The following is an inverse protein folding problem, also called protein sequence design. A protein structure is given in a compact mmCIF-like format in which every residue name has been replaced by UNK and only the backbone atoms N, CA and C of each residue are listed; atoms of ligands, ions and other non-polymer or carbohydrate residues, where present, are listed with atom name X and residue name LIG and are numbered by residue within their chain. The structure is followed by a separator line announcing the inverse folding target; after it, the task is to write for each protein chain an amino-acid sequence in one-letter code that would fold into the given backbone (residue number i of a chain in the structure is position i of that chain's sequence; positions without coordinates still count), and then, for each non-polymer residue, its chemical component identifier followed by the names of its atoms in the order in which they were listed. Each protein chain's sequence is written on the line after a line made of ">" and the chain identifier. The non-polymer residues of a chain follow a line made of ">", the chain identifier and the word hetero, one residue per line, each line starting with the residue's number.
data_IF_732260281103
#
_entry.id   IF_732260281103
#
_cell.length_a   1.000
_cell.length_b   1.000
_cell.length_c   1.000
_cell.angle_alpha   90.00
_cell.angle_beta   90.00
_cell.angle_gamma   90.00
#
_symmetry.space_group_name_H-M   'P 1'
#
loop_
_entity.id
_entity.type
_entity.pdbx_description
1 polymer ?
#
# COMPACT_ATOMS: atom_id res chain seq x y z
N UNK A 1 -23.26 -58.54 54.54
CA UNK A 1 -23.15 -58.42 53.27
C UNK A 1 -23.05 -56.89 52.62
N UNK A 2 -22.72 -55.75 52.48
CA UNK A 2 -23.15 -54.17 52.44
C UNK A 2 -22.32 -54.04 50.98
N UNK A 3 -22.76 -54.09 49.74
CA UNK A 3 -22.22 -53.28 48.61
C UNK A 3 -21.63 -52.30 48.80
N UNK A 4 -20.64 -51.33 48.33
CA UNK A 4 -20.78 -50.04 48.26
C UNK A 4 -20.41 -50.13 46.65
N UNK A 5 -21.32 -49.46 45.92
CA UNK A 5 -21.59 -49.28 44.64
C UNK A 5 -20.92 -47.34 44.98
N UNK A 6 -19.15 -47.58 43.86
CA UNK A 6 -18.98 -46.44 43.69
C UNK A 6 -19.11 -45.46 42.49
N UNK A 7 -19.72 -44.36 42.71
CA UNK A 7 -20.21 -43.91 41.45
C UNK A 7 -19.19 -43.04 40.62
N UNK A 8 -17.86 -43.33 39.78
CA UNK A 8 -17.43 -42.38 38.87
C UNK A 8 -17.63 -41.08 38.70
N UNK A 9 -17.53 -40.06 39.11
CA UNK A 9 -18.33 -38.76 37.78
C UNK A 9 -17.08 -38.40 37.22
N UNK A 10 -17.51 -38.95 35.94
CA UNK A 10 -16.05 -37.99 34.97
C UNK A 10 -16.67 -36.88 34.44
N UNK A 11 -15.98 -35.28 34.99
CA UNK A 11 -16.06 -34.51 34.34
C UNK A 11 -15.23 -34.11 33.17
N UNK A 12 -16.36 -34.10 32.22
CA UNK A 12 -16.01 -33.35 31.03
C UNK A 12 -16.10 -32.44 30.84
N UNK A 13 -14.46 -31.26 30.76
CA UNK A 13 -14.11 -30.15 30.84
C UNK A 13 -13.94 -29.96 29.04
N UNK A 14 -14.98 -29.04 28.95
CA UNK A 14 -15.44 -29.05 27.69
C UNK A 14 -14.37 -27.41 27.14
N UNK A 15 -13.35 -27.78 26.82
CA UNK A 15 -12.85 -26.50 26.49
C UNK A 15 -13.02 -25.76 25.37
N UNK A 16 -14.03 -24.46 25.12
CA UNK A 16 -14.28 -23.89 24.64
C UNK A 16 -12.84 -23.09 24.11
N UNK A 17 -12.74 -23.27 22.36
CA UNK A 17 -11.70 -22.46 21.91
C UNK A 17 -12.22 -21.70 21.24
N UNK A 18 -12.55 -20.23 21.92
CA UNK A 18 -13.16 -19.12 21.49
C UNK A 18 -11.63 -18.59 20.49
N UNK A 19 -12.19 -18.92 19.30
CA UNK A 19 -11.48 -17.75 17.93
C UNK A 19 -11.59 -16.76 18.25
N UNK A 20 -11.04 -16.04 18.85
CA UNK A 20 -11.35 -14.42 18.69
C UNK A 20 -10.83 -14.49 17.22
N UNK A 21 -12.23 -14.38 16.67
CA UNK A 21 -12.60 -13.58 15.39
C UNK A 21 -12.08 -11.88 15.19
N UNK A 22 -10.80 -12.03 15.26
CA UNK A 22 -10.56 -10.34 14.92
C UNK A 22 -11.35 -9.72 13.90
N UNK A 23 -12.49 -9.10 14.47
CA UNK A 23 -13.30 -7.98 13.70
C UNK A 23 -12.43 -6.76 13.41
N UNK A 24 -11.76 -7.02 12.00
CA UNK A 24 -11.17 -5.66 11.50
C UNK A 24 -12.49 -5.04 11.33
N UNK A 25 -11.85 -3.55 12.28
CA UNK A 25 -12.28 -2.23 11.81
C UNK A 25 -12.13 -2.29 10.16
N UNK A 26 -12.58 -1.66 9.46
CA UNK A 26 -11.92 -0.39 8.55
C UNK A 26 -10.93 0.32 9.48
N UNK A 27 -10.70 0.13 9.72
CA UNK A 27 -9.36 1.40 10.76
C UNK A 27 -9.35 2.42 9.97
N UNK A 28 -9.23 3.52 10.75
CA UNK A 28 -8.59 4.67 10.21
C UNK A 28 -7.34 4.43 9.40
N UNK A 29 -6.59 3.52 9.48
CA UNK A 29 -5.31 3.49 8.89
C UNK A 29 -5.78 3.15 7.13
N UNK A 30 -6.99 2.30 6.83
CA UNK A 30 -7.21 2.17 5.60
C UNK A 30 -7.16 3.62 4.61
N UNK A 31 -8.26 4.48 5.43
CA UNK A 31 -8.62 5.60 5.38
C UNK A 31 -7.15 6.67 5.13
N UNK A 32 -6.23 6.56 6.04
CA UNK A 32 -4.87 7.36 5.88
C UNK A 32 -4.12 6.95 5.16
N UNK A 33 -3.98 5.51 4.71
CA UNK A 33 -3.19 4.85 3.31
C UNK A 33 -3.88 5.49 2.24
N UNK A 34 -5.24 5.08 2.30
CA UNK A 34 -5.58 5.92 0.75
C UNK A 34 -5.37 7.16 0.80
N UNK A 35 -5.13 8.33 1.34
CA UNK A 35 -4.68 9.63 1.83
C UNK A 35 -3.46 9.71 1.06
N UNK A 36 -2.71 9.08 1.83
CA UNK A 36 -1.01 9.12 1.32
C UNK A 36 -0.58 8.57 -0.26
N UNK A 37 -1.39 8.02 -0.60
CA UNK A 37 -1.44 7.83 -2.21
C UNK A 37 -2.13 8.90 -2.92
N UNK A 38 -3.06 9.74 -2.12
CA UNK A 38 -3.67 10.81 -3.06
C UNK A 38 -2.82 11.85 -3.06
N UNK A 39 -2.04 12.00 -2.04
CA UNK A 39 -0.88 13.18 -1.32
C UNK A 39 0.25 12.63 -2.89
N UNK A 40 0.54 11.43 -2.73
CA UNK A 40 1.68 11.37 -3.81
C UNK A 40 1.30 11.68 -4.99
N UNK A 41 -0.03 11.01 -5.41
CA UNK A 41 -0.12 11.44 -7.21
C UNK A 41 -0.34 13.35 -7.26
N UNK A 42 -0.84 14.23 -5.96
CA UNK A 42 -0.79 15.33 -6.23
C UNK A 42 1.19 15.97 -5.77
N UNK A 43 1.70 15.25 -5.11
CA UNK A 43 3.20 15.79 -5.11
C UNK A 43 3.96 15.59 -6.46
N UNK A 44 3.57 14.80 -7.19
CA UNK A 44 3.99 13.67 -8.66
C UNK A 44 3.75 15.14 -9.55
N UNK A 45 2.48 15.54 -9.61
CA UNK A 45 1.33 16.36 -10.87
C UNK A 45 2.09 17.91 -10.71
N UNK A 46 2.15 18.05 -8.93
CA UNK A 46 2.89 19.44 -8.90
C UNK A 46 4.22 19.30 -8.89
N UNK A 47 5.51 17.80 -9.06
CA UNK A 47 6.77 18.27 -9.03
C UNK A 47 7.28 18.82 -7.55
N UNK A 48 6.10 18.66 -6.62
CA UNK A 48 6.91 18.59 -4.73
C UNK A 48 7.69 17.94 -4.53
N UNK A 49 8.97 18.14 -4.67
CA UNK A 49 9.89 16.98 -4.06
C UNK A 49 9.88 16.69 -2.67
N UNK A 50 9.55 18.07 -1.71
CA UNK A 50 9.71 17.86 -0.44
C UNK A 50 8.54 16.83 -0.06
N UNK A 51 7.24 17.01 -0.42
CA UNK A 51 5.99 16.15 0.46
C UNK A 51 6.50 14.79 -0.54
N UNK A 52 7.20 14.31 -1.56
CA UNK A 52 7.13 13.06 -1.87
C UNK A 52 8.50 12.23 -1.47
N UNK A 53 9.36 13.46 -0.82
CA UNK A 53 10.93 12.69 -0.07
C UNK A 53 9.91 12.89 1.09
N UNK A 54 8.89 13.05 1.51
CA UNK A 54 8.79 12.79 3.22
C UNK A 54 7.81 11.16 3.60
N UNK A 55 7.03 11.16 1.99
CA UNK A 55 6.00 9.77 1.50
C UNK A 55 7.33 8.38 1.25
N UNK A 56 8.02 8.68 1.14
CA UNK A 56 9.09 8.17 0.59
C UNK A 56 10.36 7.60 1.64
N UNK A 57 10.27 6.44 1.60
CA UNK A 57 11.28 5.84 3.25
C UNK A 57 12.74 6.15 2.04
N UNK A 58 13.90 5.94 2.87
CA UNK A 58 15.39 6.17 2.07
C UNK A 58 15.46 5.07 1.63
N UNK A 59 15.55 3.62 2.14
CA UNK A 59 15.62 2.49 1.28
C UNK A 59 14.45 2.45 0.03
N UNK A 60 13.63 3.53 -0.05
CA UNK A 60 12.70 3.32 -1.12
C UNK A 60 13.25 2.56 -2.50
N UNK A 61 12.24 1.77 -3.53
CA UNK A 61 12.33 0.95 -4.82
C UNK A 61 11.78 1.51 -5.55
N UNK A 62 11.36 1.68 -6.55
CA UNK A 62 10.55 2.00 -7.70
C UNK A 62 11.16 1.14 -8.82
N UNK A 63 10.04 -0.12 -9.49
CA UNK A 63 10.20 -0.76 -10.64
C UNK A 63 9.12 0.14 -11.21
N UNK A 64 9.38 1.28 -12.55
CA UNK A 64 8.47 1.19 -13.40
C UNK A 64 8.03 0.64 -14.61
N UNK A 65 6.96 0.31 -15.34
CA UNK A 65 5.96 0.24 -16.39
C UNK A 65 6.99 -0.67 -16.97
N UNK A 66 8.07 0.03 -17.40
CA UNK A 66 8.84 -0.62 -18.65
C UNK A 66 10.04 -1.39 -17.98
N UNK A 67 10.46 -1.50 -16.52
CA UNK A 67 11.15 -2.75 -15.93
C UNK A 67 12.43 -1.72 -15.21
N UNK A 68 12.43 -0.22 -15.46
CA UNK A 68 13.37 0.31 -14.78
C UNK A 68 13.16 0.25 -13.44
N UNK A 69 14.51 0.29 -12.96
CA UNK A 69 14.65 0.03 -11.39
C UNK A 69 15.06 1.11 -11.02
N UNK A 70 14.51 2.34 -10.21
CA UNK A 70 14.72 3.53 -9.40
C UNK A 70 14.95 3.09 -7.58
N UNK A 71 16.48 3.80 -7.41
CA UNK A 71 16.03 4.40 -6.19
C UNK A 71 15.43 5.70 -5.67
N UNK A 72 14.84 5.86 -4.29
CA UNK A 72 14.48 7.14 -3.85
C UNK A 72 15.08 8.22 -5.06
N UNK A 73 16.33 8.46 -4.54
CA UNK A 73 16.97 9.80 -5.50
C UNK A 73 16.67 10.13 -6.66
N UNK A 74 16.72 8.74 -7.92
CA UNK A 74 16.61 8.41 -9.48
C UNK A 74 14.97 9.02 -8.84
N UNK A 75 14.15 8.48 -8.19
CA UNK A 75 12.79 8.45 -8.21
C UNK A 75 12.34 9.84 -7.96
N UNK A 76 12.45 10.21 -7.14
CA UNK A 76 12.29 12.24 -7.23
C UNK A 76 13.21 13.19 -7.99
N UNK A 77 14.45 12.36 -8.66
CA UNK A 77 15.50 13.34 -10.12
C UNK A 77 14.13 13.42 -10.98
N UNK A 78 13.81 11.75 -11.53
CA UNK A 78 13.04 11.51 -12.28
C UNK A 78 11.79 12.86 -12.68
N UNK A 79 11.10 12.55 -11.73
CA UNK A 79 9.74 13.22 -11.01
C UNK A 79 9.90 15.02 -11.41
N UNK A 80 11.36 15.54 -10.71
CA UNK A 80 11.00 16.36 -10.36
C UNK A 80 11.78 17.33 -12.23
N UNK A 81 12.75 16.79 -12.71
CA UNK A 81 13.63 17.24 -13.70
C UNK A 81 13.57 16.12 -14.89
N UNK A 82 12.51 15.67 -15.25
CA UNK A 82 11.88 14.03 -16.05
C UNK A 82 11.44 14.93 -17.06
N UNK A 83 11.49 14.28 -18.45
CA UNK A 83 10.54 14.65 -19.15
C UNK A 83 9.40 14.26 -19.24
N UNK A 84 8.94 13.65 -18.34
CA UNK A 84 7.70 13.62 -17.96
C UNK A 84 6.43 14.54 -17.38
N UNK A 85 5.70 15.24 -17.82
CA UNK A 85 5.00 16.20 -16.99
C UNK A 85 3.71 15.72 -16.71
N UNK A 86 3.17 15.05 -15.80
CA UNK A 86 2.12 14.62 -15.00
C UNK A 86 1.21 15.79 -14.90
N UNK A 87 -0.23 16.04 -16.37
CA UNK A 87 -0.93 16.47 -15.88
C UNK A 87 -2.20 16.28 -15.44
N UNK A 88 -2.36 15.05 -15.02
CA UNK A 88 -3.29 14.15 -14.55
C UNK A 88 -3.05 12.46 -13.79
N UNK A 89 -3.09 12.58 -12.35
CA UNK A 89 -2.67 11.08 -11.97
C UNK A 89 -4.29 10.77 -11.45
N UNK A 90 -5.35 9.86 -11.63
CA UNK A 90 -5.84 9.43 -10.52
C UNK A 90 -5.55 7.93 -10.17
N UNK A 91 -6.38 7.37 -8.91
CA UNK A 91 -6.00 6.01 -8.66
C UNK A 91 -7.72 5.78 -8.59
N UNK A 92 -7.81 4.07 -9.08
CA UNK A 92 -9.21 3.64 -9.13
C UNK A 92 -9.38 2.30 -8.61
N UNK A 93 -9.76 2.05 -7.97
CA UNK A 93 -10.31 0.48 -7.04
C UNK A 93 -9.47 0.12 -6.10
N UNK A 94 -8.75 0.94 -5.72
CA UNK A 94 -8.19 0.76 -4.65
C UNK A 94 -8.41 0.01 -3.37
N UNK A 95 -7.62 -1.10 -3.12
CA UNK A 95 -7.61 -2.02 -1.88
C UNK A 95 -6.16 -1.62 -1.04
N UNK A 96 -6.33 -2.16 0.11
CA UNK A 96 -5.64 -1.60 1.37
C UNK A 96 -5.51 -2.36 1.81
N UNK A 97 -4.32 -3.61 2.62
CA UNK A 97 -4.07 -4.79 3.63
C UNK A 97 -3.11 -4.54 4.51
N UNK A 98 -3.54 -4.37 5.64
CA UNK A 98 -2.77 -3.75 6.60
C UNK A 98 -2.45 -4.96 7.72
N UNK A 99 -1.30 -5.51 8.00
CA UNK A 99 -0.45 -6.37 8.67
C UNK A 99 0.47 -5.73 9.38
N UNK A 100 -0.35 -5.21 10.30
CA UNK A 100 0.31 -4.89 11.56
C UNK A 100 1.06 -3.68 11.02
N UNK A 101 2.41 -2.83 11.55
CA UNK A 101 3.31 -1.96 11.02
C UNK A 101 3.57 -2.08 9.69
N UNK A 102 2.89 -3.33 8.61
CA UNK A 102 2.89 -3.01 7.03
C UNK A 102 1.53 -3.00 6.55
N UNK A 103 1.99 -2.60 5.11
CA UNK A 103 0.64 -2.41 4.39
C UNK A 103 0.94 -2.80 2.96
N UNK A 104 -0.05 -3.15 2.08
CA UNK A 104 -0.26 -3.45 0.58
C UNK A 104 -1.31 -2.84 0.24
N UNK A 105 -0.76 -1.27 -0.52
CA UNK A 105 -2.04 -0.71 -1.31
C UNK A 105 -1.92 -1.42 -2.80
N UNK A 106 -2.56 -1.75 -3.94
CA UNK A 106 -2.73 -2.13 -4.90
C UNK A 106 -4.32 -1.31 -5.59
N UNK A 107 -4.03 -1.01 -7.07
CA UNK A 107 -4.85 -0.63 -7.59
C UNK A 107 -4.84 -0.31 -8.92
N UNK A 108 -5.60 0.49 -9.72
CA UNK A 108 -5.19 0.68 -11.26
C UNK A 108 -5.09 2.04 -10.94
N UNK A 109 -4.47 2.86 -11.99
CA UNK A 109 -3.55 4.40 -12.42
C UNK A 109 -4.52 4.36 -13.47
N UNK A 110 -4.67 5.50 -13.65
CA UNK A 110 -4.93 6.88 -15.63
C UNK A 110 -4.11 7.79 -14.85
N UNK A 111 -3.23 7.88 -16.47
CA UNK A 111 -2.29 9.15 -16.26
C UNK A 111 -2.52 9.81 -17.42
N UNK A 112 -2.10 10.90 -17.55
CA UNK A 112 -2.39 11.81 -18.61
C UNK A 112 -1.37 13.12 -18.77
N UNK A 113 -0.59 13.31 -19.87
CA UNK A 113 -0.05 14.62 -20.00
C UNK A 113 1.04 14.57 -21.37
N UNK A 114 2.03 15.22 -20.84
CA UNK A 114 3.43 15.31 -21.33
C UNK A 114 4.84 14.26 -21.51
N UNK A 115 5.08 13.68 -22.43
CA UNK A 115 6.39 12.99 -22.72
C UNK A 115 7.30 13.93 -23.55
N UNK A 116 7.92 14.01 -23.28
CA UNK A 116 9.07 14.32 -24.33
C UNK A 116 8.43 15.40 -25.34
N UNK A 117 7.31 16.85 -24.73
CA UNK A 117 6.71 17.63 -25.38
C UNK A 117 5.32 16.39 -26.01
N UNK A 118 5.25 15.20 -25.76
CA UNK A 118 4.10 14.60 -26.91
C UNK A 118 2.90 14.42 -25.77
N UNK A 119 1.59 14.32 -26.42
CA UNK A 119 0.56 14.01 -25.53
C UNK A 119 0.91 12.16 -24.95
N UNK A 120 0.34 12.10 -24.10
CA UNK A 120 0.48 10.72 -23.55
C UNK A 120 -0.87 10.47 -22.43
N UNK A 121 -1.21 9.34 -22.55
CA UNK A 121 -1.96 8.84 -21.43
C UNK A 121 -2.02 7.26 -21.45
N UNK A 122 -1.96 6.40 -20.09
CA UNK A 122 -1.65 5.42 -19.74
C UNK A 122 -3.04 4.91 -18.48
N UNK A 123 -3.25 3.64 -19.21
CA UNK A 123 -4.06 2.78 -17.87
C UNK A 123 -2.87 1.15 -17.60
N UNK A 124 -2.87 1.42 -16.17
CA UNK A 124 -1.91 0.46 -15.55
C UNK A 124 -2.25 0.24 -14.15
N UNK A 125 -1.99 -0.82 -13.87
CA UNK A 125 -2.00 -1.12 -12.26
C UNK A 125 -0.59 -0.52 -11.39
N UNK A 126 -0.84 -0.82 -10.13
CA UNK A 126 0.23 -0.39 -9.17
C UNK A 126 -0.01 -1.22 -7.94
N UNK A 127 0.83 -1.74 -7.33
CA UNK A 127 1.18 -1.97 -6.20
C UNK A 127 2.08 -1.68 -4.78
N UNK A 128 2.10 -0.99 -3.98
CA UNK A 128 2.18 -0.01 -3.11
C UNK A 128 2.79 -0.92 -1.57
N UNK A 129 3.96 -1.01 -0.84
CA UNK A 129 4.71 -1.58 0.15
C UNK A 129 4.65 -0.26 1.22
N UNK A 130 4.03 -0.36 2.53
CA UNK A 130 4.16 1.29 3.30
C UNK A 130 4.31 0.54 4.54
N UNK A 131 5.27 0.62 5.37
CA UNK A 131 6.14 0.56 6.88
C UNK A 131 5.48 1.67 7.30
N UNK A 132 4.97 1.55 8.59
CA UNK A 132 4.47 2.26 9.30
C UNK A 132 6.44 1.99 11.05
N UNK A 133 6.71 3.56 10.50
CA UNK A 133 8.07 3.52 11.63
C UNK A 133 8.29 5.41 12.24
N UNK A 134 8.67 4.81 13.48
CA UNK A 134 8.50 6.54 14.12
C UNK A 134 7.27 7.00 14.14
N UNK A 135 6.11 6.22 13.68
CA UNK A 135 5.03 7.51 14.23
C UNK A 135 4.33 7.82 12.58
N UNK A 136 4.94 6.91 11.76
CA UNK A 136 4.58 7.68 9.83
C UNK A 136 4.61 6.62 9.25
N UNK A 137 3.63 6.21 8.72
CA UNK A 137 3.58 5.57 7.35
C UNK A 137 4.74 6.19 6.02
N UNK A 138 5.78 4.94 5.74
CA UNK A 138 6.30 5.71 4.72
C UNK A 138 5.94 4.17 3.50
N UNK A 139 6.08 4.81 2.31
CA UNK A 139 6.47 3.68 1.47
C UNK A 139 8.25 3.31 1.11
N UNK A 140 8.30 1.67 1.30
CA UNK A 140 9.30 1.29 0.93
C UNK A 140 9.23 0.82 -0.54
N UNK A 141 8.56 0.06 -1.38
CA UNK A 141 8.64 -0.63 -2.18
C UNK A 141 7.33 0.19 -3.11
N UNK A 142 7.46 0.31 -4.53
CA UNK A 142 6.47 0.52 -5.39
C UNK A 142 6.95 -0.38 -6.94
N UNK A 143 5.49 -0.59 -7.48
CA UNK A 143 5.52 -1.38 -9.35
C UNK A 143 4.53 -0.92 -9.61
N UNK A 144 4.62 -0.63 -10.73
CA UNK A 144 3.44 -0.17 -11.86
C UNK A 144 3.82 -0.90 -13.30
N UNK A 145 2.62 -0.89 -13.67
CA UNK A 145 2.59 -2.27 -15.33
C UNK A 145 1.72 -1.22 -15.82
N UNK A 146 1.54 -1.58 -17.26
CA UNK A 146 0.42 -1.18 -18.05
C UNK A 146 -0.35 -2.32 -18.57
N UNK A 147 -1.69 -2.04 -18.06
CA UNK A 147 -2.58 -2.73 -18.51
C UNK A 147 -2.76 -2.89 -19.84
N UNK A 148 -2.64 -3.71 -20.82
CA UNK A 148 -2.63 -4.05 -22.06
C UNK A 148 -4.12 -4.24 -22.88
N UNK A 149 -4.72 -3.61 -23.47
CA UNK A 149 -6.04 -3.42 -24.33
C UNK A 149 -5.85 -4.29 -24.91
#
# INVERSE_FOLDING_TARGET
>A
MRSFFAASLVLLISSAFMIAQESSKPSGEEGHLRALESAWNHAEQSKDAAALNQLLADSFVYVDYDGTLMNKKQFLASTINGEVQNEQINNEGMTVQVYGDAAVVNGAYRDKGLEKGKPFSRHGRFTDTWIFRNGTWQCVASQSTLIRQ
#
